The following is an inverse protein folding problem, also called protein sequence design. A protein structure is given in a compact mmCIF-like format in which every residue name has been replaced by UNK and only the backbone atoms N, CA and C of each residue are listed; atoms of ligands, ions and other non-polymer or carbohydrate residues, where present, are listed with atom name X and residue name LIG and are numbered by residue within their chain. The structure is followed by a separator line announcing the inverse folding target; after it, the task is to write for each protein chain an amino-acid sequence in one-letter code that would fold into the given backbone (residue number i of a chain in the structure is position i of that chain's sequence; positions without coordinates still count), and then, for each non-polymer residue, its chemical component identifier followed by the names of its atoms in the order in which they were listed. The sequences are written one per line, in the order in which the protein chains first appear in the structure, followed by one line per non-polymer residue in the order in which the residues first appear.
data_IF_217038679206
#
_entry.id   IF_217038679206
#
_cell.length_a   1.000
_cell.length_b   1.000
_cell.length_c   1.000
_cell.angle_alpha   90.00
_cell.angle_beta   90.00
_cell.angle_gamma   90.00
#
_symmetry.space_group_name_H-M   'P 1'
#
loop_
_entity.id
_entity.type
_entity.pdbx_description
1 polymer ?
#
# COMPACT_ATOMS: atom_id res chain seq x y z
N UNK A 1 -16.65 -12.72 34.71
CA UNK A 1 -15.50 -12.82 34.49
C UNK A 1 -15.36 -12.96 32.96
N UNK A 2 -14.46 -12.01 32.62
CA UNK A 2 -14.40 -12.16 31.18
C UNK A 2 -12.87 -12.52 31.03
N UNK A 3 -12.62 -13.35 30.14
CA UNK A 3 -11.55 -14.14 29.87
C UNK A 3 -10.66 -14.04 28.64
N UNK A 4 -10.01 -13.35 28.81
CA UNK A 4 -9.12 -12.28 28.31
C UNK A 4 -8.25 -13.58 27.21
N UNK A 5 -8.67 -13.07 25.53
CA UNK A 5 -7.74 -14.23 24.51
C UNK A 5 -6.40 -14.06 24.82
N UNK A 6 -5.75 -15.03 25.31
CA UNK A 6 -3.81 -14.69 24.98
C UNK A 6 -3.21 -14.95 23.77
N UNK A 7 -2.49 -13.97 23.84
CA UNK A 7 -1.66 -14.02 22.75
C UNK A 7 -0.90 -15.39 22.19
N UNK A 8 -0.92 -16.23 22.93
CA UNK A 8 -0.54 -17.98 23.02
C UNK A 8 -1.24 -18.24 22.07
N UNK A 9 -2.27 -18.11 21.27
CA UNK A 9 -2.97 -18.18 20.14
C UNK A 9 -2.35 -18.03 18.46
N UNK A 10 -1.41 -17.25 18.60
CA UNK A 10 -0.76 -16.61 17.55
C UNK A 10 0.86 -17.93 16.96
N UNK A 11 1.35 -18.51 17.48
CA UNK A 11 2.09 -19.48 16.83
C UNK A 11 1.99 -20.49 16.94
N UNK A 12 0.88 -21.18 16.35
CA UNK A 12 0.30 -22.59 16.23
C UNK A 12 -0.24 -22.18 14.89
N UNK A 13 -0.61 -21.06 14.18
CA UNK A 13 -0.68 -21.30 12.98
C UNK A 13 0.57 -20.50 11.86
N UNK A 14 1.00 -22.21 11.75
CA UNK A 14 2.24 -23.17 10.91
C UNK A 14 2.15 -24.41 10.67
N UNK A 15 1.14 -23.99 9.03
CA UNK A 15 1.22 -25.06 8.13
C UNK A 15 0.02 -25.80 7.49
N UNK A 16 -0.06 -25.06 6.36
CA UNK A 16 -0.97 -25.81 4.92
C UNK A 16 -0.28 -25.25 3.84
N UNK A 17 1.11 -25.76 3.15
CA UNK A 17 1.40 -25.33 2.29
C UNK A 17 0.97 -25.96 1.43
N UNK A 18 -0.70 -25.28 0.50
CA UNK A 18 -1.09 -26.29 -0.87
C UNK A 18 0.09 -25.42 -1.64
N UNK A 19 0.22 -26.55 -2.57
CA UNK A 19 1.27 -25.87 -4.00
C UNK A 19 0.82 -24.78 -4.68
N UNK A 20 1.74 -24.05 -5.21
CA UNK A 20 2.09 -23.35 -5.97
C UNK A 20 0.81 -23.13 -7.45
N UNK A 21 -0.18 -22.93 -7.29
CA UNK A 21 -0.78 -22.71 -8.72
C UNK A 21 -1.22 -21.06 -8.61
N UNK A 22 0.28 -20.90 -9.85
CA UNK A 22 0.02 -19.59 -10.65
C UNK A 22 -0.98 -18.62 -10.47
N UNK A 23 -1.30 -17.77 -10.08
CA UNK A 23 -1.99 -16.61 -10.22
C UNK A 23 -1.57 -15.62 -11.33
N UNK A 24 -2.32 -16.17 -12.61
CA UNK A 24 -2.76 -15.60 -13.78
C UNK A 24 -3.04 -14.23 -13.31
N UNK A 25 -2.78 -13.19 -14.18
CA UNK A 25 -2.59 -11.48 -13.70
C UNK A 25 -4.39 -11.60 -14.12
N UNK A 26 -5.17 -10.84 -13.65
CA UNK A 26 -6.61 -10.12 -13.62
C UNK A 26 -7.27 -10.92 -13.80
N UNK A 27 -8.34 -10.42 -12.30
CA UNK A 27 -9.63 -10.12 -12.14
C UNK A 27 -9.97 -8.71 -11.17
N UNK A 28 -10.57 -7.86 -11.81
CA UNK A 28 -10.81 -6.57 -10.51
C UNK A 28 -12.21 -7.26 -10.41
N UNK A 29 -12.36 -7.29 -9.29
CA UNK A 29 -13.59 -7.38 -8.55
C UNK A 29 -13.98 -6.38 -8.52
N UNK A 30 -15.21 -5.64 -9.13
CA UNK A 30 -16.04 -5.12 -8.81
C UNK A 30 -17.34 -5.90 -7.73
N UNK A 31 -17.45 -5.53 -7.05
CA UNK A 31 -18.82 -5.69 -6.47
C UNK A 31 -18.38 -6.51 -4.56
N UNK A 32 -17.43 -5.76 -4.34
CA UNK A 32 -18.03 -5.51 -2.65
C UNK A 32 -18.16 -3.96 -2.70
N UNK A 33 -19.41 -3.80 -2.45
CA UNK A 33 -20.17 -2.54 -1.96
C UNK A 33 -19.65 -2.59 -0.19
N UNK A 34 -18.63 -2.98 0.45
CA UNK A 34 -18.19 -1.76 1.48
C UNK A 34 -17.96 -0.69 1.45
N UNK A 35 -18.73 0.37 2.11
CA UNK A 35 -18.61 1.72 2.05
C UNK A 35 -16.58 1.83 2.10
N UNK A 36 -16.76 2.35 1.14
CA UNK A 36 -15.20 2.95 0.51
C UNK A 36 -14.87 4.08 1.60
N UNK A 37 -13.70 3.90 2.42
CA UNK A 37 -13.06 4.67 3.17
C UNK A 37 -13.55 5.70 2.85
N UNK A 38 -13.77 7.39 3.48
CA UNK A 38 -13.99 8.42 3.27
C UNK A 38 -12.38 9.36 2.30
N UNK A 39 -11.25 8.50 2.71
CA UNK A 39 -9.96 8.69 2.40
C UNK A 39 -9.86 8.20 1.06
N UNK A 40 -10.79 7.55 0.68
CA UNK A 40 -10.45 7.05 -0.76
C UNK A 40 -11.54 7.39 -2.00
N UNK A 41 -12.12 8.23 -1.54
CA UNK A 41 -13.21 9.26 -2.19
C UNK A 41 -12.34 10.40 -3.37
N UNK A 42 -12.77 10.11 -4.29
CA UNK A 42 -12.00 10.66 -5.67
C UNK A 42 -10.95 10.93 -6.36
N UNK A 43 -10.46 9.57 -4.73
CA UNK A 43 -8.73 9.30 -5.63
C UNK A 43 -8.38 8.01 -6.16
N UNK A 44 -7.42 7.96 -6.93
CA UNK A 44 -6.69 6.80 -8.01
C UNK A 44 -5.80 6.19 -7.20
N UNK A 45 -5.93 4.68 -6.93
CA UNK A 45 -4.90 4.16 -6.53
C UNK A 45 -3.41 3.97 -7.59
N UNK A 46 -2.71 4.32 -7.72
CA UNK A 46 -1.12 3.95 -8.20
C UNK A 46 -0.49 3.14 -7.44
N UNK A 47 -0.02 2.21 -8.18
CA UNK A 47 0.97 0.89 -7.68
C UNK A 47 1.76 0.64 -8.81
N UNK A 48 2.96 0.11 -8.76
CA UNK A 48 3.82 -0.57 -9.18
C UNK A 48 4.85 -1.34 -8.12
N UNK A 49 5.54 -2.26 -8.78
CA UNK A 49 6.27 -3.51 -8.14
C UNK A 49 7.91 -2.72 -7.95
N UNK A 50 8.53 -2.80 -6.79
CA UNK A 50 9.73 -1.88 -6.61
C UNK A 50 10.50 -3.14 -5.61
N UNK A 51 11.89 -3.12 -5.97
CA UNK A 51 13.08 -3.60 -5.02
C UNK A 51 12.57 -3.68 -3.95
N UNK A 52 12.74 -4.68 -2.63
CA UNK A 52 12.68 -4.61 -1.48
C UNK A 52 13.32 -3.13 -0.99
N UNK A 53 14.83 -3.13 -1.12
CA UNK A 53 15.76 -2.19 -0.68
C UNK A 53 15.21 -0.96 -0.99
N UNK A 54 14.62 -0.75 -2.47
CA UNK A 54 14.16 0.39 -2.48
C UNK A 54 12.90 1.16 -2.10
N UNK A 55 12.13 0.57 -1.54
CA UNK A 55 10.59 0.40 -0.44
C UNK A 55 11.11 0.72 0.80
N UNK A 56 12.24 0.08 1.35
CA UNK A 56 12.71 0.44 2.95
C UNK A 56 13.71 1.86 2.96
N UNK A 57 13.98 1.55 1.73
CA UNK A 57 15.04 3.26 1.63
C UNK A 57 13.86 4.58 1.41
N UNK A 58 12.76 4.06 0.83
CA UNK A 58 11.49 5.29 0.45
C UNK A 58 10.87 5.38 2.05
N UNK A 59 10.55 4.37 2.66
CA UNK A 59 9.82 4.22 3.80
C UNK A 59 11.10 4.72 5.11
N UNK A 60 12.23 5.02 4.92
CA UNK A 60 12.88 5.27 6.14
C UNK A 60 12.99 6.81 5.96
N UNK A 61 13.29 7.39 4.74
CA UNK A 61 13.18 8.78 4.47
C UNK A 61 11.69 9.41 4.96
N UNK A 62 10.65 8.47 4.60
CA UNK A 62 9.60 9.44 4.64
C UNK A 62 9.15 9.84 5.85
N UNK A 63 9.12 8.93 7.09
CA UNK A 63 9.92 8.68 8.77
C UNK A 63 10.73 9.78 8.80
N UNK A 64 12.07 10.19 8.49
CA UNK A 64 13.29 10.96 9.05
C UNK A 64 12.52 12.11 8.83
N UNK A 65 11.73 12.17 7.57
CA UNK A 65 10.60 14.06 7.46
C UNK A 65 9.57 14.20 8.13
N UNK A 66 8.96 12.96 8.96
CA UNK A 66 8.03 12.89 9.83
C UNK A 66 6.60 13.37 8.68
N UNK A 67 6.62 12.38 7.45
CA UNK A 67 6.17 12.54 6.52
C UNK A 67 5.31 11.30 5.80
N UNK A 68 4.21 11.00 5.81
CA UNK A 68 4.09 9.58 5.02
C UNK A 68 4.51 9.15 3.65
N UNK A 69 4.36 8.26 3.70
CA UNK A 69 5.29 7.92 1.84
C UNK A 69 4.45 8.20 1.09
N UNK A 70 3.51 8.07 1.12
CA UNK A 70 2.39 9.45 0.08
C UNK A 70 2.72 10.56 -0.51
N UNK A 71 2.50 11.04 0.79
CA UNK A 71 3.41 12.83 0.51
C UNK A 71 4.32 12.73 -0.23
N UNK A 72 5.11 11.85 0.40
CA UNK A 72 6.61 11.74 -0.61
C UNK A 72 7.03 11.18 -2.14
N UNK A 73 5.94 10.47 -2.01
CA UNK A 73 5.36 9.91 -3.72
C UNK A 73 5.10 11.18 -4.51
N UNK A 74 3.57 11.64 -3.72
CA UNK A 74 3.20 12.92 -4.15
C UNK A 74 4.29 13.34 -4.92
N UNK A 75 4.89 14.08 -3.83
CA UNK A 75 6.05 15.21 -4.76
C UNK A 75 7.14 14.96 -5.51
N UNK A 76 7.55 13.47 -5.49
CA UNK A 76 8.46 13.32 -6.58
C UNK A 76 7.01 13.32 -8.11
N UNK A 77 6.11 12.53 -7.96
CA UNK A 77 5.09 12.78 -9.10
C UNK A 77 4.95 13.78 -9.77
N UNK A 78 5.06 15.30 -8.55
CA UNK A 78 4.91 16.53 -9.57
C UNK A 78 6.38 17.03 -9.87
N UNK A 79 6.93 16.53 -9.28
CA UNK A 79 8.80 16.70 -9.62
C UNK A 79 9.07 16.14 -11.02
N UNK A 80 8.65 14.76 -11.31
CA UNK A 80 8.59 13.92 -12.96
C UNK A 80 7.52 14.86 -14.06
N UNK A 81 6.63 15.45 -13.43
CA UNK A 81 5.62 16.30 -14.41
C UNK A 81 5.91 17.58 -14.59
N UNK A 82 6.24 18.43 -13.61
CA UNK A 82 7.23 19.71 -13.91
C UNK A 82 8.31 19.21 -14.92
N UNK A 83 9.24 17.92 -14.98
CA UNK A 83 10.07 17.83 -15.46
C UNK A 83 9.88 17.64 -17.29
N UNK A 84 8.85 17.80 -17.39
CA UNK A 84 8.34 17.17 -18.83
C UNK A 84 7.02 18.23 -19.44
N UNK A 85 6.89 19.08 -18.57
CA UNK A 85 6.38 20.55 -18.75
C UNK A 85 5.06 20.68 -18.56
N UNK A 86 4.58 19.36 -17.85
CA UNK A 86 3.21 18.99 -17.22
C UNK A 86 3.21 20.09 -16.03
N UNK A 87 1.95 20.34 -15.74
CA UNK A 87 1.09 21.26 -14.60
C UNK A 87 0.89 20.08 -13.25
N UNK A 88 1.46 20.07 -12.29
CA UNK A 88 1.18 19.83 -10.95
C UNK A 88 -0.25 19.32 -10.77
N UNK A 89 -0.13 18.07 -9.90
CA UNK A 89 -1.66 17.75 -9.78
C UNK A 89 -2.14 17.77 -8.43
N UNK A 90 -1.32 17.94 -7.91
CA UNK A 90 -1.62 18.92 -6.13
C UNK A 90 -0.62 17.87 -4.95
N UNK A 91 -1.52 17.37 -3.99
CA UNK A 91 -1.72 16.24 -3.00
C UNK A 91 -2.83 15.19 -2.89
#
# INVERSE_FOLDING_TARGET
MSRKPSFANLRDRTASVAAPSHPAAGTSGDDQKGSRPASREGRKQIAGFFTPDMSLAMHMMARRQGRSLQALMAEAFNDVLRKYGESPVGE
#
